data_IF_468510717693
#
_entry.id   IF_468510717693
#
_cell.length_a   1.000
_cell.length_b   1.000
_cell.length_c   1.000
_cell.angle_alpha   90.00
_cell.angle_beta   90.00
_cell.angle_gamma   90.00
#
_symmetry.space_group_name_H-M   'P 1'
#
loop_
_entity.id
_entity.type
_entity.pdbx_description
1 polymer ?
#
# COMPACT_ATOMS: atom_id res chain seq x y z
N UNK A 1 -21.53 -16.18 -28.55
CA UNK A 1 -21.04 -15.97 -28.20
C UNK A 1 -20.62 -15.23 -29.47
N UNK A 2 -20.35 -13.77 -29.56
CA UNK A 2 -19.27 -13.13 -30.86
C UNK A 2 -18.39 -13.06 -30.75
N UNK A 3 -17.69 -12.98 -31.61
CA UNK A 3 -15.91 -13.51 -31.70
C UNK A 3 -14.95 -12.24 -31.08
N UNK A 4 -14.26 -12.24 -30.28
CA UNK A 4 -13.64 -11.48 -29.59
C UNK A 4 -13.01 -10.76 -30.56
N UNK A 5 -12.75 -9.29 -30.52
CA UNK A 5 -11.80 -8.63 -31.24
C UNK A 5 -10.90 -8.35 -30.78
N UNK A 6 -9.64 -8.74 -32.19
CA UNK A 6 -8.20 -8.77 -31.58
C UNK A 6 -7.64 -7.62 -30.81
N UNK A 7 -8.54 -6.12 -30.75
CA UNK A 7 -8.30 -5.22 -30.13
C UNK A 7 -8.30 -5.22 -28.14
N UNK A 8 -9.39 -6.18 -27.76
CA UNK A 8 -9.85 -6.30 -26.64
C UNK A 8 -8.82 -7.43 -25.83
N UNK A 9 -8.59 -8.38 -26.80
CA UNK A 9 -7.51 -8.96 -26.15
C UNK A 9 -6.45 -8.55 -25.57
N UNK A 10 -5.79 -7.78 -26.76
CA UNK A 10 -4.08 -6.88 -25.99
C UNK A 10 -4.50 -6.17 -25.01
N UNK A 11 -5.98 -5.52 -24.73
CA UNK A 11 -5.89 -4.88 -23.65
C UNK A 11 -6.08 -5.39 -22.69
N UNK A 12 -7.01 -6.77 -22.87
CA UNK A 12 -6.58 -7.42 -21.23
C UNK A 12 -5.72 -7.86 -21.11
N UNK A 13 -4.82 -8.59 -21.81
CA UNK A 13 -3.67 -8.78 -21.96
C UNK A 13 -2.50 -7.82 -20.99
N UNK A 14 -2.14 -6.54 -21.56
CA UNK A 14 -2.01 -5.79 -20.58
C UNK A 14 -2.36 -5.33 -18.99
N UNK A 15 -3.90 -5.26 -19.33
CA UNK A 15 -4.62 -5.42 -17.94
C UNK A 15 -4.20 -6.79 -16.81
N UNK A 16 -3.44 -8.05 -17.36
CA UNK A 16 -3.07 -9.34 -16.51
C UNK A 16 -1.96 -8.79 -16.58
N UNK A 17 -1.22 -8.18 -16.99
CA UNK A 17 0.54 -8.07 -16.75
C UNK A 17 0.49 -6.87 -15.74
N UNK A 18 -0.42 -5.84 -15.72
CA UNK A 18 -0.76 -4.90 -14.20
C UNK A 18 -1.22 -5.34 -13.04
N UNK A 19 -1.95 -6.26 -13.42
CA UNK A 19 -2.76 -7.05 -11.76
C UNK A 19 -1.11 -8.19 -11.76
N UNK A 20 -0.92 -8.70 -12.32
CA UNK A 20 0.37 -9.29 -11.83
C UNK A 20 1.59 -8.65 -11.26
N UNK A 21 1.95 -7.40 -11.62
CA UNK A 21 2.96 -6.55 -10.87
C UNK A 21 2.38 -6.20 -9.82
N UNK A 22 1.44 -5.35 -9.87
CA UNK A 22 0.18 -4.39 -8.68
C UNK A 22 0.48 -5.84 -7.25
N UNK A 23 0.02 -6.96 -8.14
CA UNK A 23 -0.26 -8.43 -7.02
C UNK A 23 1.71 -8.61 -6.01
N UNK A 24 2.56 -8.64 -7.47
CA UNK A 24 3.97 -8.41 -6.89
C UNK A 24 4.34 -7.71 -5.93
N UNK A 25 3.62 -6.30 -6.36
CA UNK A 25 3.83 -5.26 -5.45
C UNK A 25 3.50 -4.99 -3.72
N UNK A 26 2.39 -5.33 -3.74
CA UNK A 26 1.52 -5.39 -2.92
C UNK A 26 1.98 -7.05 -2.24
N UNK A 27 2.27 -8.24 -2.75
CA UNK A 27 2.93 -9.16 -2.15
C UNK A 27 4.27 -8.78 -1.05
N UNK A 28 5.41 -7.91 -1.96
CA UNK A 28 6.53 -7.26 -1.82
C UNK A 28 6.60 -6.14 -0.01
N UNK A 29 5.42 -5.40 -0.02
CA UNK A 29 5.06 -4.75 0.90
C UNK A 29 4.43 -5.52 2.38
N UNK A 30 3.42 -6.81 1.75
CA UNK A 30 3.52 -7.92 2.88
C UNK A 30 4.64 -8.51 3.28
N UNK A 31 5.31 -8.88 2.73
CA UNK A 31 6.42 -9.51 2.87
C UNK A 31 7.77 -8.67 3.86
N UNK A 32 7.51 -7.32 3.47
CA UNK A 32 8.69 -6.14 3.88
C UNK A 32 8.05 -5.75 5.21
N UNK A 33 6.66 -5.87 5.21
CA UNK A 33 5.40 -5.51 6.75
C UNK A 33 5.96 -6.50 7.91
N UNK A 34 6.17 -7.87 7.16
CA UNK A 34 6.35 -9.10 8.19
C UNK A 34 7.96 -9.68 8.49
N UNK A 35 8.30 -9.13 7.96
CA UNK A 35 10.03 -9.01 8.11
C UNK A 35 10.44 -8.12 9.13
N UNK A 36 9.75 -6.74 9.43
CA UNK A 36 9.72 -5.49 10.21
C UNK A 36 9.35 -5.94 11.47
N UNK A 37 8.39 -7.18 11.55
CA UNK A 37 7.17 -7.32 12.80
C UNK A 37 8.34 -8.47 13.30
N UNK A 38 9.07 -9.34 12.66
CA UNK A 38 10.03 -10.29 13.13
C UNK A 38 11.53 -9.76 13.51
N UNK A 39 12.15 -8.78 12.47
CA UNK A 39 13.18 -7.95 13.13
C UNK A 39 13.04 -6.14 13.30
N UNK A 40 11.99 -6.00 14.01
CA UNK A 40 11.85 -4.60 13.98
C UNK A 40 12.76 -3.09 14.58
N UNK A 41 13.96 -3.63 15.12
CA UNK A 41 14.99 -2.71 15.49
C UNK A 41 15.91 -2.69 14.10
N UNK A 42 16.28 -3.50 13.77
CA UNK A 42 17.03 -3.89 12.25
C UNK A 42 16.56 -3.23 10.80
N UNK A 43 15.45 -3.73 10.73
CA UNK A 43 14.38 -3.18 9.56
C UNK A 43 13.94 -1.47 9.80
N UNK A 44 13.52 -1.10 10.88
CA UNK A 44 13.32 0.16 10.65
C UNK A 44 14.59 1.48 11.49
N UNK A 45 15.35 1.25 11.67
CA UNK A 45 16.72 1.66 12.13
C UNK A 45 17.36 1.88 10.77
N UNK A 46 17.55 0.81 9.87
CA UNK A 46 18.15 0.78 8.48
C UNK A 46 17.15 1.75 7.39
N UNK A 47 15.75 1.48 7.25
CA UNK A 47 14.69 2.64 6.95
C UNK A 47 14.77 4.07 6.85
N UNK A 48 14.64 4.62 8.46
CA UNK A 48 13.92 5.54 8.76
C UNK A 48 15.42 6.09 9.38
N UNK A 49 16.48 5.63 10.02
CA UNK A 49 17.48 6.13 10.83
C UNK A 49 17.69 5.27 12.09
N UNK A 50 18.82 5.34 13.20
CA UNK A 50 18.40 4.74 14.61
C UNK A 50 17.91 6.12 14.85
N UNK A 51 18.33 7.27 14.58
CA UNK A 51 18.10 8.02 15.41
C UNK A 51 16.32 8.70 15.37
N UNK A 52 15.86 8.39 14.59
CA UNK A 52 14.27 8.49 14.22
C UNK A 52 13.49 7.61 14.87
N UNK A 53 14.45 6.23 14.43
CA UNK A 53 13.59 4.80 15.40
C UNK A 53 13.09 5.24 16.62
N UNK A 54 14.70 5.61 17.64
CA UNK A 54 14.47 5.84 18.89
C UNK A 54 13.43 7.13 19.09
N UNK A 55 12.63 7.89 18.66
CA UNK A 55 11.83 9.20 19.03
C UNK A 55 10.24 8.55 18.40
N UNK A 56 10.12 7.69 18.05
CA UNK A 56 8.44 6.80 17.47
C UNK A 56 8.26 5.54 18.44
N UNK A 57 7.32 5.87 19.39
CA UNK A 57 6.54 5.00 20.07
C UNK A 57 6.21 3.76 19.66
N UNK A 58 7.00 2.46 20.34
CA UNK A 58 6.64 1.30 19.73
C UNK A 58 5.53 0.72 19.24
N UNK A 59 4.03 1.15 19.96
CA UNK A 59 2.78 1.04 19.56
C UNK A 59 2.59 1.76 17.70
N UNK A 60 3.41 2.62 17.59
CA UNK A 60 3.14 3.46 16.19
C UNK A 60 3.54 1.87 15.19
N UNK A 61 4.52 1.90 15.23
CA UNK A 61 5.14 0.87 14.18
C UNK A 61 4.66 -0.45 14.46
N UNK A 62 4.16 -0.98 15.70
CA UNK A 62 3.08 -2.10 15.06
C UNK A 62 1.99 -1.89 14.67
N UNK A 63 1.16 -0.66 14.90
CA UNK A 63 0.26 -0.54 13.94
C UNK A 63 0.17 -0.69 12.48
N UNK A 64 1.68 0.26 12.22
CA UNK A 64 1.66 0.32 10.88
C UNK A 64 2.06 -0.78 10.03
N UNK A 65 2.53 -1.66 10.40
CA UNK A 65 3.29 -2.93 10.04
C UNK A 65 1.90 -4.28 9.96
N UNK A 66 1.37 -3.34 11.02
CA UNK A 66 -0.07 -4.19 10.71
C UNK A 66 -1.46 -3.69 9.74
N UNK A 67 -1.45 -2.28 9.36
CA UNK A 67 -1.86 -1.73 8.67
C UNK A 67 -1.68 -2.14 6.94
N UNK A 68 -0.30 -2.02 6.72
CA UNK A 68 0.59 -2.17 5.72
C UNK A 68 0.88 -4.00 5.63
N UNK A 69 0.58 -4.57 6.43
CA UNK A 69 0.57 -5.83 5.84
C UNK A 69 -0.93 -6.58 5.78
N UNK A 70 -1.76 -5.71 6.09
CA UNK A 70 -3.39 -6.16 5.97
C UNK A 70 -3.58 -5.69 4.27
N UNK A 71 -3.17 -4.49 4.40
CA UNK A 71 -3.44 -3.77 2.73
C UNK A 71 -2.75 -4.33 1.97
N UNK A 72 -1.68 -4.75 1.82
CA UNK A 72 -0.86 -6.10 1.69
C UNK A 72 -1.26 -7.31 0.73
N UNK A 73 -1.91 -7.64 1.69
CA UNK A 73 -2.50 -8.77 1.46
C UNK A 73 -3.75 -9.09 0.91
N UNK A 74 -4.50 -7.76 1.87
CA UNK A 74 -6.23 -7.73 0.70
C UNK A 74 -5.84 -7.36 -0.61
N UNK A 75 -5.02 -6.06 -1.11
CA UNK A 75 -4.48 -6.17 -2.59
C UNK A 75 -3.86 -7.27 -3.18
N UNK A 76 -3.14 -7.51 -2.28
CA UNK A 76 -2.57 -8.95 -3.21
C UNK A 76 -3.34 -10.03 -4.10
N UNK A 77 -4.83 -10.47 -2.83
CA UNK A 77 -5.28 -11.55 -3.41
C UNK A 77 -6.26 -10.60 -3.80
N UNK A 78 -6.83 -9.52 -3.82
CA UNK A 78 -8.14 -8.77 -4.75
C UNK A 78 -7.29 -8.70 -6.50
N UNK A 79 -5.85 -8.09 -6.71
CA UNK A 79 -5.56 -8.27 -7.76
C UNK A 79 -5.56 -9.60 -8.81
N UNK A 80 -5.31 -10.92 -7.57
CA UNK A 80 -5.04 -11.94 -8.24
C UNK A 80 -6.50 -12.77 -8.57
N UNK A 81 -7.35 -12.10 -7.58
CA UNK A 81 -8.53 -12.82 -7.73
C UNK A 81 -9.53 -11.93 -8.54
N UNK A 82 -9.26 -11.08 -9.52
CA UNK A 82 -9.60 -10.19 -10.93
C UNK A 82 -9.69 -10.99 -12.10
N UNK A 83 -8.00 -12.00 -11.90
CA UNK A 83 -8.06 -12.55 -13.26
C UNK A 83 -9.32 -13.36 -13.45
N UNK A 84 -9.68 -13.99 -12.45
CA UNK A 84 -10.93 -14.89 -12.79
C UNK A 84 -12.03 -14.35 -13.16
N UNK A 85 -12.26 -13.29 -12.98
CA UNK A 85 -13.33 -12.44 -13.27
C UNK A 85 -13.84 -12.78 -14.91
N UNK A 86 -15.14 -12.99 -15.22
CA UNK A 86 -15.75 -13.04 -16.44
C UNK A 86 -15.55 -12.09 -17.35
N UNK A 87 -15.01 -12.35 -18.85
CA UNK A 87 -14.79 -11.18 -19.54
C UNK A 87 -15.74 -10.41 -19.97
N UNK A 88 -16.91 -9.76 -19.55
CA UNK A 88 -17.94 -9.33 -19.63
C UNK A 88 -18.16 -7.89 -19.45
N UNK A 89 -19.02 -7.36 -19.46
CA UNK A 89 -19.57 -5.75 -19.16
C UNK A 89 -19.59 -5.75 -17.71
N UNK A 90 -19.16 -6.70 -17.12
CA UNK A 90 -19.15 -6.50 -15.04
C UNK A 90 -17.30 -6.86 -15.51
N UNK A 91 -16.89 -7.55 -15.77
CA UNK A 91 -15.18 -7.71 -16.16
C UNK A 91 -15.00 -6.23 -16.11
N UNK A 92 -15.28 -5.92 -17.18
CA UNK A 92 -14.58 -4.22 -17.26
C UNK A 92 -14.82 -3.67 -16.47
N UNK A 93 -16.13 -3.41 -15.66
CA UNK A 93 -16.07 -2.30 -14.62
C UNK A 93 -15.56 -2.52 -13.71
N UNK A 94 -15.60 -4.00 -13.55
CA UNK A 94 -14.90 -4.32 -12.13
C UNK A 94 -12.81 -3.87 -12.35
N UNK A 95 -12.69 -4.32 -13.46
CA UNK A 95 -11.31 -4.37 -14.00
C UNK A 95 -10.87 -2.48 -14.06
N UNK A 96 -11.66 -1.30 -14.31
CA UNK A 96 -11.44 -0.54 -14.64
C UNK A 96 -11.59 0.27 -12.58
N UNK A 97 -12.42 -0.20 -11.76
CA UNK A 97 -12.56 -0.04 -10.48
C UNK A 97 -10.94 -0.12 -10.18
N UNK A 98 -10.58 -1.59 -10.40
CA UNK A 98 -9.26 -2.11 -9.65
C UNK A 98 -8.17 -1.73 -9.73
N UNK A 99 -7.96 -0.75 -11.28
CA UNK A 99 -7.01 0.42 -11.72
C UNK A 99 -7.27 1.50 -10.82
N UNK A 100 -7.96 2.32 -10.68
CA UNK A 100 -8.47 3.43 -10.24
C UNK A 100 -7.95 3.27 -8.48
N UNK A 101 -8.45 1.84 -7.99
CA UNK A 101 -7.95 1.61 -6.37
C UNK A 101 -6.72 1.87 -6.45
N UNK A 102 -5.98 0.40 -7.54
CA UNK A 102 -4.57 0.22 -7.33
C UNK A 102 -3.83 1.35 -7.32
N UNK A 103 -3.93 2.93 -8.64
CA UNK A 103 -3.53 4.04 -8.63
C UNK A 103 -3.16 4.70 -7.48
N UNK A 104 -4.24 4.84 -6.57
CA UNK A 104 -4.52 5.76 -5.64
C UNK A 104 -3.69 4.68 -4.01
N UNK A 105 -3.86 3.51 -4.47
CA UNK A 105 -3.20 2.80 -3.06
C UNK A 105 -1.46 2.31 -3.28
N UNK A 106 -1.30 1.68 -4.23
CA UNK A 106 0.13 1.23 -4.56
C UNK A 106 1.35 1.85 -4.46
N UNK A 107 1.28 3.43 -4.98
CA UNK A 107 2.09 4.32 -5.39
C UNK A 107 2.53 5.54 -4.17
N UNK A 108 1.38 5.66 -3.42
CA UNK A 108 1.40 6.56 -2.04
C UNK A 108 1.60 5.80 -1.03
N UNK A 109 0.97 4.64 -0.86
CA UNK A 109 1.46 3.63 0.35
C UNK A 109 2.80 3.40 0.81
N UNK A 110 3.91 3.84 0.15
CA UNK A 110 5.25 3.97 0.99
C UNK A 110 5.39 5.72 1.91
N UNK A 111 4.95 6.52 0.90
CA UNK A 111 4.66 7.49 1.56
C UNK A 111 4.35 8.06 2.28
N UNK A 112 3.11 8.06 2.46
CA UNK A 112 1.46 7.92 3.56
C UNK A 112 2.61 7.25 4.99
N UNK A 113 3.12 5.90 4.77
CA UNK A 113 3.54 5.08 5.56
C UNK A 113 4.84 5.92 6.23
N UNK A 114 5.87 6.58 5.79
CA UNK A 114 6.90 7.58 5.71
C UNK A 114 6.08 9.24 6.15
N UNK A 115 5.34 9.68 5.63
CA UNK A 115 4.47 10.50 6.72
C UNK A 115 4.15 10.61 7.72
N UNK A 116 3.03 9.52 8.04
CA UNK A 116 2.72 8.80 9.15
C UNK A 116 3.86 8.78 10.01
N UNK A 117 5.05 8.26 10.22
CA UNK A 117 5.85 8.18 10.83
C UNK A 117 6.50 9.40 11.43
N UNK A 118 6.66 10.76 10.24
CA UNK A 118 7.23 11.94 10.68
C UNK A 118 6.28 12.66 11.66
N UNK A 119 4.41 12.51 11.28
CA UNK A 119 3.96 12.87 11.77
C UNK A 119 3.04 12.50 13.31
N UNK A 120 3.88 11.54 13.75
CA UNK A 120 3.70 10.48 15.15
C UNK A 120 4.45 10.59 16.05
N UNK A 121 5.74 11.73 15.27
CA UNK A 121 7.21 11.74 16.49
C UNK A 121 6.85 12.78 17.56
N UNK A 122 7.35 12.44 18.79
CA UNK A 122 6.98 13.43 20.03
C UNK A 122 7.36 14.48 19.99
N UNK A 123 8.16 14.60 19.16
CA UNK A 123 8.89 16.20 19.04
C UNK A 123 7.66 17.62 17.95
N UNK A 124 7.56 16.43 17.24
CA UNK A 124 6.66 17.58 15.98
C UNK A 124 5.34 17.71 16.77
N UNK A 125 4.58 16.42 17.41
CA UNK A 125 3.22 16.51 18.19
C UNK A 125 3.59 17.41 19.95
N UNK A 126 4.67 17.34 19.89
CA UNK A 126 4.59 18.79 20.93
C UNK A 126 4.55 20.03 20.07
N UNK A 127 5.28 20.63 19.69
CA UNK A 127 5.43 21.92 18.71
C UNK A 127 4.43 21.62 18.29
N UNK A 128 3.24 20.89 17.95
CA UNK A 128 1.61 21.16 17.62
C UNK A 128 1.08 21.79 18.65
N UNK A 129 1.25 20.64 19.67
CA UNK A 129 0.61 21.13 20.83
C UNK A 129 0.92 22.17 21.84
N UNK A 130 2.26 22.79 21.49
CA UNK A 130 2.40 24.00 22.11
C UNK A 130 1.91 25.54 21.62
N UNK A 131 1.51 25.24 20.46
CA UNK A 131 0.64 26.44 19.28
C UNK A 131 -0.33 26.90 20.00
N UNK A 132 -0.76 27.99 20.47
CA UNK A 132 -1.87 28.64 21.05
C UNK A 132 -3.00 28.72 20.20
N UNK A 133 -4.19 28.07 20.72
CA UNK A 133 -5.39 27.92 19.58
C UNK A 133 -5.69 29.19 19.18
N UNK A 134 -5.52 29.24 17.61
CA UNK A 134 -5.85 30.25 16.70
C UNK A 134 -4.17 31.36 16.49
N UNK A 135 -3.20 30.46 16.45
CA UNK A 135 -2.01 31.20 15.39
C UNK A 135 -2.47 30.38 14.05
N UNK A 136 -3.29 30.86 13.27
CA UNK A 136 -3.31 30.92 11.75
C UNK A 136 -2.39 31.53 11.31
#
# INVERSE_FOLDING_TARGET
MMPESNRCRRVWAVYVVYCLLSSAMNLGLFLFSLSARMNREAVWSAWIGADMYAQVPPATFSLMEFATMAIGAFFCVGDVAVLFVPRDKRGWVVGVVNIAIGLGSCVFTPLCVWLLVMWLRIDIRREFQALPPGAE
#
